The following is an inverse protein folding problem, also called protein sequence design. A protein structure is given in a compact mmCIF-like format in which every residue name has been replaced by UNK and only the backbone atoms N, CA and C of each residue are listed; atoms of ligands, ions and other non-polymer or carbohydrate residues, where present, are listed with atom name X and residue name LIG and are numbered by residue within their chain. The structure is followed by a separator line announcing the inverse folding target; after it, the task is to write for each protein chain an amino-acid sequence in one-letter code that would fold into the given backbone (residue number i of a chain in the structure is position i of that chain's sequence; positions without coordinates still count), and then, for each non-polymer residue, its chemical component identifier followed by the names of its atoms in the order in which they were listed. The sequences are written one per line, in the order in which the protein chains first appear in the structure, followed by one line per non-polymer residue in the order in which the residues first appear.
data_IF_024452210090
#
_entry.id   IF_024452210090
#
_cell.length_a   1.000
_cell.length_b   1.000
_cell.length_c   1.000
_cell.angle_alpha   90.00
_cell.angle_beta   90.00
_cell.angle_gamma   90.00
#
_symmetry.space_group_name_H-M   'P 1'
#
loop_
_entity.id
_entity.type
_entity.pdbx_description
1 polymer ?
#
# COMPACT_ATOMS: atom_id res chain seq x y z
N UNK A 1 22.55 -4.74 -6.36
CA UNK A 1 22.47 -5.12 -5.40
C UNK A 1 21.31 -4.28 -5.33
N UNK A 2 19.23 -4.94 -5.23
CA UNK A 2 18.63 -4.69 -4.29
C UNK A 2 18.53 -4.07 -3.40
N UNK A 3 18.40 -2.74 -3.59
CA UNK A 3 18.46 -1.79 -2.17
C UNK A 3 17.05 -2.42 -1.17
N UNK A 4 17.39 -2.81 0.06
CA UNK A 4 16.50 -4.13 0.33
C UNK A 4 15.55 -2.43 1.46
N UNK A 5 14.85 -1.67 0.84
CA UNK A 5 14.33 -1.14 1.15
C UNK A 5 12.68 -1.36 2.28
N UNK A 6 12.34 -0.78 3.08
CA UNK A 6 10.95 -0.84 3.84
C UNK A 6 10.11 0.70 3.18
N UNK A 7 9.74 0.00 2.06
CA UNK A 7 8.87 1.22 1.56
C UNK A 7 7.40 1.74 2.16
N UNK A 8 6.98 0.87 3.44
CA UNK A 8 5.87 1.48 4.20
C UNK A 8 6.63 2.36 5.42
N UNK A 9 8.12 2.36 5.34
CA UNK A 9 8.23 3.36 6.41
C UNK A 9 8.90 4.62 5.37
N UNK A 10 9.84 3.97 4.76
CA UNK A 10 10.90 5.44 3.84
C UNK A 10 9.99 6.55 2.48
N UNK A 11 9.22 5.37 2.34
CA UNK A 11 8.18 6.28 1.06
C UNK A 11 6.87 6.96 1.80
N UNK A 12 6.32 6.92 2.94
CA UNK A 12 5.36 7.16 3.77
C UNK A 12 4.71 8.76 2.62
N UNK A 13 5.72 9.96 2.43
CA UNK A 13 5.69 10.97 1.73
C UNK A 13 5.81 11.08 0.53
N UNK A 14 6.04 9.85 -0.05
CA UNK A 14 6.58 10.25 -1.57
C UNK A 14 7.96 8.91 -1.57
N UNK A 15 8.24 8.00 -2.92
CA UNK A 15 9.10 7.77 -3.49
C UNK A 15 10.62 8.35 -2.96
N UNK A 16 11.62 7.74 -1.99
CA UNK A 16 12.51 8.38 -1.74
C UNK A 16 13.78 7.89 -3.32
N UNK A 17 13.06 6.77 -3.91
CA UNK A 17 14.42 6.09 -4.97
C UNK A 17 14.10 6.41 -6.78
N UNK A 18 13.06 7.41 -6.55
CA UNK A 18 12.58 7.72 -7.75
C UNK A 18 12.40 6.69 -9.01
N UNK A 19 12.79 6.53 -10.12
CA UNK A 19 13.02 5.75 -10.85
C UNK A 19 13.43 4.18 -10.96
N UNK A 20 14.18 4.18 -9.53
CA UNK A 20 15.17 2.68 -8.89
C UNK A 20 13.88 2.31 -7.86
N UNK A 21 12.53 2.39 -8.25
CA UNK A 21 11.62 2.10 -7.30
C UNK A 21 11.09 0.85 -7.38
N UNK A 22 11.68 -0.14 -6.72
CA UNK A 22 11.37 -1.52 -6.40
C UNK A 22 10.07 -2.12 -7.04
N UNK A 23 9.11 -1.07 -6.82
CA UNK A 23 7.74 -1.52 -7.49
C UNK A 23 6.94 -0.59 -8.54
N UNK A 24 7.70 0.02 -9.18
CA UNK A 24 7.98 0.45 -10.39
C UNK A 24 6.66 0.11 -11.39
N UNK A 25 6.94 -1.20 -11.47
CA UNK A 25 5.92 -1.98 -12.62
C UNK A 25 4.51 -1.84 -12.35
N UNK A 26 3.99 -1.52 -10.98
CA UNK A 26 2.84 -1.44 -10.63
C UNK A 26 2.71 0.17 -10.78
N UNK A 27 2.57 1.22 -11.23
CA UNK A 27 2.52 2.49 -11.54
C UNK A 27 1.80 2.78 -12.51
N UNK A 28 1.52 2.04 -13.52
CA UNK A 28 0.66 2.22 -14.03
C UNK A 28 -0.81 1.77 -13.73
N UNK A 29 -0.71 0.54 -13.34
CA UNK A 29 -2.40 0.03 -12.53
C UNK A 29 -2.44 1.08 -11.49
N UNK A 30 -1.79 1.42 -10.54
CA UNK A 30 -2.09 2.54 -9.84
C UNK A 30 -2.65 3.84 -10.06
N UNK A 31 -2.15 4.30 -11.40
CA UNK A 31 -2.73 5.57 -11.93
C UNK A 31 -3.89 5.31 -12.63
N UNK A 32 -4.03 4.17 -13.24
CA UNK A 32 -5.57 3.67 -14.29
C UNK A 32 -6.36 3.28 -12.83
N UNK A 33 -5.92 2.93 -11.58
CA UNK A 33 -7.02 2.72 -10.45
C UNK A 33 -7.66 4.45 -10.16
N UNK A 34 -6.36 5.28 -10.01
CA UNK A 34 -6.98 6.16 -9.40
C UNK A 34 -7.80 7.37 -10.53
N UNK A 35 -7.31 7.35 -11.90
CA UNK A 35 -8.46 8.06 -13.22
C UNK A 35 -9.79 7.37 -12.91
N UNK A 36 -9.84 5.70 -12.95
CA UNK A 36 -11.11 5.29 -13.21
C UNK A 36 -12.40 4.60 -12.41
N UNK A 37 -11.54 5.14 -11.16
CA UNK A 37 -12.35 4.83 -9.63
C UNK A 37 -12.66 5.95 -9.12
N UNK A 38 -13.92 6.36 -9.25
CA UNK A 38 -14.36 7.54 -8.61
C UNK A 38 -14.16 7.63 -6.96
N UNK A 39 -14.58 9.17 -6.37
CA UNK A 39 -13.81 9.29 -4.82
C UNK A 39 -14.91 8.41 -3.91
N UNK A 40 -16.19 8.27 -4.49
CA UNK A 40 -17.58 7.73 -3.82
C UNK A 40 -16.90 5.85 -3.53
N UNK A 41 -16.75 5.81 -4.86
CA UNK A 41 -16.28 3.93 -4.80
C UNK A 41 -14.44 3.46 -3.98
N UNK A 42 -14.30 4.65 -3.86
CA UNK A 42 -12.85 5.02 -3.25
C UNK A 42 -13.06 4.83 -1.35
N UNK A 43 -14.15 5.67 -1.15
CA UNK A 43 -14.56 5.90 0.28
C UNK A 43 -15.65 4.28 0.60
N UNK A 44 -16.42 4.12 -0.16
CA UNK A 44 -16.97 2.71 -0.44
C UNK A 44 -15.98 1.40 -0.01
N UNK A 45 -14.70 1.36 -0.57
CA UNK A 45 -13.62 0.26 0.07
C UNK A 45 -12.80 0.30 1.06
N UNK A 46 -12.79 1.72 1.31
CA UNK A 46 -12.08 1.63 2.73
C UNK A 46 -13.18 1.61 3.59
N UNK A 47 -14.17 2.08 3.78
CA UNK A 47 -15.23 1.32 4.91
C UNK A 47 -15.53 -0.25 5.23
N UNK A 48 -15.63 -0.53 3.52
CA UNK A 48 -15.59 -2.33 3.77
C UNK A 48 -14.32 -2.96 4.69
N UNK A 49 -13.21 -2.42 3.78
CA UNK A 49 -11.90 -2.65 4.81
C UNK A 49 -12.03 -2.52 6.28
N UNK A 50 -12.48 -1.19 6.57
CA UNK A 50 -12.29 -1.23 7.71
C UNK A 50 -13.40 -2.21 8.89
N UNK A 51 -14.13 -2.31 8.41
CA UNK A 51 -15.22 -3.46 8.63
C UNK A 51 -14.72 -4.64 8.97
N UNK A 52 -14.02 -4.95 7.72
CA UNK A 52 -13.21 -6.47 7.92
C UNK A 52 -12.04 -6.30 8.67
N UNK A 53 -11.87 -5.41 8.79
CA UNK A 53 -10.91 -5.15 10.06
C UNK A 53 -11.20 -5.60 11.52
N UNK A 54 -12.40 -5.16 11.68
CA UNK A 54 -13.14 -5.44 13.07
C UNK A 54 -13.78 -6.58 13.37
N UNK A 55 -13.99 -7.16 12.56
CA UNK A 55 -14.82 -8.84 12.75
C UNK A 55 -13.88 -10.34 12.10
N UNK A 56 -12.41 -9.21 11.53
CA UNK A 56 -11.64 -10.32 11.09
C UNK A 56 -10.59 -10.91 12.68
N UNK A 57 -10.51 -12.39 12.72
CA UNK A 57 -9.19 -12.69 13.99
C UNK A 57 -8.09 -11.34 13.87
N UNK A 58 -7.46 -11.25 15.33
CA UNK A 58 -6.38 -10.63 15.14
C UNK A 58 -5.27 -11.32 14.33
N UNK A 59 -4.70 -10.37 13.71
CA UNK A 59 -3.47 -10.87 12.92
C UNK A 59 -1.98 -10.88 13.80
N UNK A 60 -1.94 -11.88 14.57
CA UNK A 60 -0.54 -11.77 15.22
C UNK A 60 0.96 -11.74 14.38
N UNK A 61 1.22 -10.37 14.13
CA UNK A 61 2.50 -10.17 13.48
C UNK A 61 3.65 -10.66 14.50
N UNK A 62 4.35 -11.58 14.89
CA UNK A 62 5.82 -11.89 15.18
C UNK A 62 6.79 -10.33 14.47
N UNK A 63 7.40 -9.69 15.59
CA UNK A 63 8.53 -9.21 15.30
C UNK A 63 9.77 -10.27 14.35
N UNK A 64 10.02 -10.44 13.19
CA UNK A 64 11.42 -11.06 12.64
C UNK A 64 12.46 -10.69 12.94
N UNK A 65 13.08 -10.63 14.36
CA UNK A 65 13.89 -10.76 14.71
C UNK A 65 14.36 -9.60 15.22
N UNK A 66 14.76 -9.33 16.81
CA UNK A 66 15.59 -8.25 17.10
C UNK A 66 16.74 -8.40 17.01
#
# INVERSE_FOLDING_TARGET
MEQKINCAVACVNGCVLGDKCPNIEYREAAAKFIEETPLDKMLELAQERLRKKMTEPPKWVLPEDI
#
